data_IF_357336068313
#
_entry.id   IF_357336068313
#
_cell.length_a   1.000
_cell.length_b   1.000
_cell.length_c   1.000
_cell.angle_alpha   90.00
_cell.angle_beta   90.00
_cell.angle_gamma   90.00
#
_symmetry.space_group_name_H-M   'P 1'
#
loop_
_entity.id
_entity.type
_entity.pdbx_description
1 polymer ?
#
# COMPACT_ATOMS: atom_id res chain seq x y z
N UNK A 1 26.88 -14.99 59.60
CA UNK A 1 26.94 -13.44 58.99
C UNK A 1 27.47 -13.36 57.82
N UNK A 2 26.53 -13.08 57.19
CA UNK A 2 27.27 -12.99 55.18
C UNK A 2 26.20 -11.68 54.51
N UNK A 3 27.12 -10.64 54.24
CA UNK A 3 26.73 -9.35 53.99
C UNK A 3 27.15 -9.12 52.53
N UNK A 4 26.31 -8.34 51.57
CA UNK A 4 26.79 -8.19 50.26
C UNK A 4 27.42 -7.16 50.29
N UNK A 5 28.26 -6.41 49.18
CA UNK A 5 28.33 -5.24 48.51
C UNK A 5 28.55 -5.51 47.17
N UNK A 6 27.91 -5.62 45.81
CA UNK A 6 27.57 -3.99 45.36
C UNK A 6 28.77 -3.44 44.35
N UNK A 7 28.48 -3.14 43.04
CA UNK A 7 28.82 -2.19 42.54
C UNK A 7 30.47 -2.87 41.45
N UNK A 8 30.46 -2.82 40.46
CA UNK A 8 31.20 -2.36 39.10
C UNK A 8 30.98 -1.38 38.33
N UNK A 9 31.41 0.09 38.33
CA UNK A 9 30.74 0.79 36.93
C UNK A 9 31.20 0.16 35.68
N UNK A 10 30.68 0.61 34.89
CA UNK A 10 31.13 0.25 33.11
C UNK A 10 31.70 1.48 32.87
N UNK A 11 32.59 1.83 32.65
CA UNK A 11 33.34 3.13 31.62
C UNK A 11 32.50 3.95 30.65
N UNK A 12 32.05 4.74 30.51
CA UNK A 12 31.43 5.28 29.09
C UNK A 12 32.40 5.62 27.95
N UNK A 13 32.40 5.26 27.21
CA UNK A 13 32.96 5.69 25.72
C UNK A 13 32.35 6.54 25.16
N UNK A 14 33.36 7.40 25.25
CA UNK A 14 33.72 8.75 24.65
C UNK A 14 33.35 8.42 23.43
N UNK A 15 32.72 9.90 22.09
CA UNK A 15 32.25 9.53 20.58
C UNK A 15 33.72 9.43 20.03
N UNK A 16 34.14 9.15 19.22
CA UNK A 16 34.83 9.49 18.28
C UNK A 16 34.89 10.08 17.04
N UNK A 17 35.31 11.36 17.37
CA UNK A 17 35.03 12.77 15.89
C UNK A 17 35.03 11.60 14.46
N UNK A 18 34.16 12.25 13.65
CA UNK A 18 34.72 12.24 12.38
C UNK A 18 34.98 13.25 10.90
N UNK A 19 36.29 12.80 10.86
CA UNK A 19 36.84 13.97 9.84
C UNK A 19 36.18 13.96 8.68
N UNK A 20 35.59 14.75 8.04
CA UNK A 20 35.10 14.87 6.73
C UNK A 20 36.09 15.03 5.50
N UNK A 21 36.03 14.65 4.42
CA UNK A 21 36.81 15.13 3.55
C UNK A 21 35.87 14.74 2.19
N UNK A 22 35.94 15.72 1.23
CA UNK A 22 34.72 15.31 -0.42
C UNK A 22 34.12 17.11 -0.38
N UNK A 23 34.39 17.44 -1.36
CA UNK A 23 33.60 18.69 -1.82
C UNK A 23 32.15 17.96 -1.58
N UNK A 24 31.59 18.48 -1.07
CA UNK A 24 29.83 18.40 -1.08
C UNK A 24 29.31 19.52 -1.21
N UNK A 25 29.15 20.14 -2.68
CA UNK A 25 27.80 21.27 -2.85
C UNK A 25 27.04 20.94 -1.85
N UNK A 26 26.95 22.09 -1.18
CA UNK A 26 25.77 21.38 0.38
C UNK A 26 24.39 21.77 -0.47
N UNK A 27 23.82 20.41 -0.55
CA UNK A 27 22.65 19.78 -1.22
C UNK A 27 21.63 20.36 -0.22
N UNK A 28 21.24 21.59 -0.12
CA UNK A 28 20.01 22.26 0.80
C UNK A 28 19.06 21.67 1.04
N UNK A 29 18.30 20.48 -0.10
CA UNK A 29 17.23 19.40 -0.49
C UNK A 29 17.09 18.41 0.77
N UNK A 30 15.94 18.66 1.43
CA UNK A 30 15.69 17.70 2.05
C UNK A 30 15.48 16.39 1.67
N UNK A 31 16.41 15.83 2.36
CA UNK A 31 16.49 14.06 1.49
C UNK A 31 15.35 13.08 2.71
N UNK A 32 14.35 12.71 1.87
CA UNK A 32 13.42 11.91 2.04
C UNK A 32 13.48 10.12 2.18
N UNK A 33 13.22 9.68 3.12
CA UNK A 33 13.37 7.73 2.64
C UNK A 33 11.87 7.47 2.91
N UNK A 34 11.18 6.65 1.56
CA UNK A 34 10.34 5.93 1.46
C UNK A 34 10.46 4.51 1.71
N UNK A 35 9.86 3.94 3.17
CA UNK A 35 9.73 2.54 2.82
C UNK A 35 8.76 1.40 2.56
N UNK A 36 9.14 0.80 1.78
CA UNK A 36 7.50 0.25 0.78
C UNK A 36 7.93 0.83 -0.36
N UNK A 37 7.08 -0.16 -1.42
CA UNK A 37 7.31 0.26 -2.95
C UNK A 37 6.00 0.11 -3.09
N UNK A 38 4.54 0.13 -2.60
CA UNK A 38 3.31 0.01 -2.42
C UNK A 38 2.72 0.83 -2.53
N UNK A 39 0.98 1.40 -3.01
CA UNK A 39 0.79 2.55 -3.80
C UNK A 39 0.35 3.54 -2.91
N UNK A 40 0.68 3.70 -1.61
CA UNK A 40 1.26 4.86 -0.73
C UNK A 40 2.39 5.49 -1.01
N UNK A 41 3.68 4.61 -1.12
CA UNK A 41 5.13 5.25 -1.22
C UNK A 41 4.80 5.28 -3.18
N UNK A 42 4.31 4.96 -3.72
CA UNK A 42 4.09 5.26 -4.96
C UNK A 42 3.23 7.00 -5.11
N UNK A 43 2.62 7.23 -4.59
CA UNK A 43 1.43 8.40 -4.74
C UNK A 43 2.56 9.24 -3.72
N UNK A 44 3.19 9.07 -2.82
CA UNK A 44 3.70 10.25 -2.34
C UNK A 44 5.06 10.51 -3.03
N UNK A 45 5.96 9.53 -3.90
CA UNK A 45 6.84 9.72 -4.50
C UNK A 45 6.62 10.54 -5.56
N UNK A 46 5.20 10.75 -6.50
CA UNK A 46 4.58 11.07 -7.19
C UNK A 46 4.93 12.76 -7.06
N UNK A 47 4.92 13.01 -5.83
CA UNK A 47 4.51 14.60 -5.55
C UNK A 47 6.02 14.95 -5.06
N UNK A 48 6.36 14.70 -4.45
CA UNK A 48 7.49 15.40 -3.78
C UNK A 48 8.76 15.57 -5.18
N UNK A 49 8.79 14.67 -5.90
CA UNK A 49 10.08 15.45 -7.27
C UNK A 49 9.32 16.23 -7.96
N UNK A 50 8.18 16.52 -8.03
CA UNK A 50 7.27 17.68 -8.65
C UNK A 50 8.29 18.81 -8.10
N UNK A 51 8.94 18.89 -7.14
CA UNK A 51 9.78 19.82 -5.92
C UNK A 51 11.32 19.56 -5.98
N UNK A 52 11.98 18.96 -7.30
CA UNK A 52 13.48 19.11 -7.15
C UNK A 52 14.07 20.04 -6.81
N UNK A 53 14.13 21.44 -6.21
CA UNK A 53 14.67 22.31 -5.79
C UNK A 53 14.54 22.37 -4.35
N UNK A 54 13.37 20.91 -4.01
CA UNK A 54 13.44 21.36 -2.50
C UNK A 54 13.51 19.88 -1.57
N UNK A 55 13.54 18.84 -2.33
CA UNK A 55 13.25 17.32 -1.81
C UNK A 55 14.65 16.76 -2.64
N UNK A 56 15.23 15.71 -2.01
CA UNK A 56 16.21 14.75 -2.83
C UNK A 56 15.51 13.30 -2.07
N UNK A 57 14.48 12.35 -3.02
CA UNK A 57 13.83 11.24 -2.96
C UNK A 57 14.52 10.17 -2.59
N UNK A 58 14.32 9.40 -1.75
CA UNK A 58 14.57 7.70 -1.88
C UNK A 58 13.74 6.80 -1.27
N UNK A 59 13.48 5.71 -2.61
CA UNK A 59 12.51 4.64 -2.31
C UNK A 59 13.28 3.32 -2.00
N UNK A 60 13.04 2.35 -0.75
CA UNK A 60 13.56 1.43 -0.78
C UNK A 60 12.38 0.54 -0.39
N UNK A 61 12.36 -1.06 -1.02
CA UNK A 61 11.77 -2.27 -0.47
C UNK A 61 12.36 -3.22 -0.39
N UNK A 62 11.82 -4.32 0.40
CA UNK A 62 12.96 -5.35 0.18
C UNK A 62 12.12 -6.42 -0.68
N UNK A 63 11.53 -6.13 -1.21
CA UNK A 63 11.00 -6.62 -2.41
C UNK A 63 11.13 -6.38 -4.05
N UNK A 64 11.47 -6.87 -5.32
CA UNK A 64 11.79 -6.76 -6.34
C UNK A 64 11.17 -5.62 -7.27
N UNK A 65 9.38 -5.47 -6.96
CA UNK A 65 8.87 -4.83 -7.68
C UNK A 65 8.00 -4.13 -6.94
N UNK A 66 6.84 -2.63 -7.71
CA UNK A 66 6.53 -2.09 -7.46
C UNK A 66 5.11 -2.37 -7.38
N UNK A 67 4.93 -1.79 -6.13
CA UNK A 67 2.71 -2.14 -6.62
C UNK A 67 2.30 -3.59 -5.91
N UNK A 68 2.79 -4.23 -5.23
CA UNK A 68 1.87 -5.76 -4.45
C UNK A 68 2.31 -7.31 -6.16
N UNK A 69 1.92 -7.90 -5.53
CA UNK A 69 2.53 -9.24 -6.21
C UNK A 69 1.84 -9.29 -7.67
N UNK A 70 2.47 -10.07 -8.53
CA UNK A 70 1.82 -9.85 -9.50
C UNK A 70 0.83 -10.60 -10.00
N UNK A 71 -0.73 -9.81 -10.09
CA UNK A 71 -1.74 -10.03 -9.93
C UNK A 71 -2.25 -10.94 -11.74
N UNK A 72 -2.38 -12.06 -12.32
CA UNK A 72 -2.62 -12.82 -13.61
C UNK A 72 -3.63 -12.03 -14.10
N UNK A 73 -4.85 -11.96 -13.43
CA UNK A 73 -5.65 -11.58 -13.47
C UNK A 73 -6.06 -9.83 -13.53
N UNK A 74 -5.17 -9.39 -13.59
CA UNK A 74 -4.75 -7.87 -13.79
C UNK A 74 -3.39 -7.58 -14.47
N UNK A 75 -3.10 -8.34 -15.59
CA UNK A 75 -1.91 -7.90 -15.70
C UNK A 75 -1.11 -6.53 -15.93
N UNK A 76 -2.15 -6.13 -16.22
CA UNK A 76 -1.88 -4.19 -16.33
C UNK A 76 -1.57 -3.60 -14.88
N UNK A 77 -1.78 -4.48 -14.05
CA UNK A 77 -1.71 -3.64 -12.94
C UNK A 77 0.14 -3.85 -12.41
N UNK A 78 0.66 -4.78 -13.35
CA UNK A 78 2.19 -4.99 -13.30
C UNK A 78 2.75 -4.21 -13.83
N UNK A 79 2.20 -4.29 -15.26
CA UNK A 79 2.82 -2.92 -16.40
C UNK A 79 2.86 -1.51 -15.36
N UNK A 80 1.59 -1.43 -14.81
CA UNK A 80 1.51 -0.25 -14.48
C UNK A 80 2.34 0.11 -12.86
N UNK A 81 3.00 -0.54 -12.04
CA UNK A 81 4.05 -1.04 -11.46
C UNK A 81 5.49 -0.42 -12.48
N UNK A 82 5.42 -1.37 -13.01
CA UNK A 82 6.81 -0.99 -13.92
C UNK A 82 6.72 0.34 -14.38
N UNK A 83 5.93 0.92 -15.06
CA UNK A 83 6.02 2.08 -15.71
C UNK A 83 5.82 3.24 -14.75
N UNK A 84 5.61 3.21 -13.59
CA UNK A 84 5.24 4.04 -12.55
C UNK A 84 6.51 3.87 -12.12
N UNK A 85 7.55 3.45 -11.84
CA UNK A 85 8.57 3.16 -11.36
C UNK A 85 9.67 3.57 -12.14
N UNK A 86 9.59 3.13 -13.60
CA UNK A 86 10.44 4.41 -14.47
C UNK A 86 10.24 5.66 -14.54
N UNK A 87 8.66 6.02 -14.19
CA UNK A 87 8.35 7.41 -14.59
C UNK A 87 9.03 8.39 -13.41
N UNK A 88 9.30 7.50 -11.71
CA UNK A 88 9.96 7.72 -11.05
C UNK A 88 11.23 7.90 -10.97
N UNK A 89 12.08 6.97 -11.60
CA UNK A 89 13.26 7.45 -11.89
C UNK A 89 13.54 8.27 -13.07
N UNK A 90 13.12 8.59 -13.72
CA UNK A 90 13.09 10.02 -14.98
C UNK A 90 13.14 11.05 -14.46
N UNK A 91 12.43 11.16 -13.09
CA UNK A 91 11.79 12.33 -11.88
C UNK A 91 12.52 12.37 -10.95
N UNK A 92 14.24 11.56 -11.26
CA UNK A 92 15.15 11.68 -10.30
C UNK A 92 15.17 11.25 -8.86
N UNK A 93 13.95 10.42 -8.64
CA UNK A 93 13.71 9.17 -7.43
C UNK A 93 14.72 8.25 -7.62
N UNK A 94 15.92 8.31 -6.70
CA UNK A 94 16.74 7.06 -6.23
C UNK A 94 15.72 5.45 -5.97
N UNK A 95 15.82 4.56 -6.58
CA UNK A 95 15.03 3.39 -6.21
C UNK A 95 15.96 2.45 -6.22
N UNK A 96 15.71 1.53 -4.29
CA UNK A 96 16.65 0.66 -4.14
C UNK A 96 15.38 -0.52 -3.54
N UNK A 97 15.32 -1.06 -4.92
CA UNK A 97 14.04 -2.63 -4.96
C UNK A 97 15.32 -3.31 -4.36
N UNK A 98 15.12 -4.58 -3.43
CA UNK A 98 15.39 -5.93 -3.80
C UNK A 98 16.44 -5.09 -2.56
N UNK A 99 15.88 -4.10 -0.91
CA UNK A 99 16.86 -3.76 -0.44
C UNK A 99 15.82 -3.37 0.87
N UNK A 100 16.26 -4.37 1.92
CA UNK A 100 15.23 -4.06 3.35
C UNK A 100 16.15 -3.04 3.68
N UNK A 101 15.76 -2.24 4.67
CA UNK A 101 15.76 -1.14 5.87
C UNK A 101 15.62 -2.24 7.07
N UNK A 102 16.51 -3.02 8.05
CA UNK A 102 16.89 -3.62 9.08
C UNK A 102 16.40 -3.38 10.16
N UNK A 103 17.37 -1.71 10.31
CA UNK A 103 16.78 -1.41 11.30
C UNK A 103 17.41 0.23 11.43
N UNK A 104 16.03 1.17 12.38
CA UNK A 104 16.22 2.60 12.56
C UNK A 104 17.17 3.12 13.64
N UNK A 105 18.36 3.08 13.41
CA UNK A 105 19.60 3.33 14.23
C UNK A 105 19.38 4.37 14.88
N UNK A 106 18.91 5.71 14.41
CA UNK A 106 18.81 6.85 15.09
C UNK A 106 17.24 7.26 14.45
N UNK A 107 16.69 7.82 15.41
CA UNK A 107 15.74 9.20 15.05
C UNK A 107 14.97 10.25 15.72
N UNK A 108 15.97 11.10 15.90
CA UNK A 108 15.45 12.31 16.85
C UNK A 108 15.62 13.72 16.22
N UNK A 109 15.67 15.13 16.99
CA UNK A 109 14.79 15.92 16.06
C UNK A 109 16.25 16.10 15.08
N UNK A 110 17.41 15.92 15.01
CA UNK A 110 18.62 16.45 13.92
C UNK A 110 18.23 15.26 12.41
N UNK A 111 17.60 14.43 12.72
CA UNK A 111 17.53 13.64 11.34
C UNK A 111 17.17 11.79 11.92
N UNK A 112 17.53 11.10 10.79
CA UNK A 112 17.03 9.61 10.76
C UNK A 112 18.37 9.04 10.45
N UNK A 113 19.15 8.31 11.04
CA UNK A 113 20.33 7.08 10.43
C UNK A 113 19.75 6.06 10.43
N UNK A 114 19.66 4.96 9.21
CA UNK A 114 18.93 3.65 9.02
C UNK A 114 20.15 2.68 8.61
N UNK A 115 19.49 1.57 8.69
CA UNK A 115 20.46 0.21 8.44
C UNK A 115 20.45 -0.33 7.22
N UNK A 116 20.56 -0.49 5.82
CA UNK A 116 20.09 -1.10 4.27
C UNK A 116 20.83 -2.15 4.77
N UNK A 117 20.05 -3.07 3.50
CA UNK A 117 21.07 -4.40 3.47
C UNK A 117 20.41 -5.13 1.73
N UNK A 118 20.87 -5.35 1.11
CA UNK A 118 20.95 -5.52 0.00
C UNK A 118 20.34 -7.34 0.10
N UNK A 119 19.23 -7.76 -0.76
CA UNK A 119 18.63 -9.16 -1.12
C UNK A 119 18.67 -9.59 -2.13
N UNK A 120 19.34 -10.90 -2.27
CA UNK A 120 19.46 -11.44 -2.95
C UNK A 120 17.93 -11.97 -4.32
N UNK A 121 18.25 -10.97 -5.39
CA UNK A 121 17.13 -11.54 -5.91
C UNK A 121 16.73 -12.97 -6.36
N UNK A 122 15.62 -13.16 -6.14
CA UNK A 122 14.77 -14.54 -6.23
C UNK A 122 14.28 -14.68 -7.50
N UNK A 123 13.67 -15.49 -8.30
CA UNK A 123 13.57 -16.40 -9.36
C UNK A 123 11.60 -15.20 -9.63
N UNK A 124 10.94 -15.06 -8.50
CA UNK A 124 9.38 -14.34 -8.53
C UNK A 124 9.93 -12.93 -8.14
N UNK A 125 10.76 -12.56 -8.01
CA UNK A 125 10.88 -11.46 -7.05
C UNK A 125 10.11 -11.16 -5.67
N UNK A 126 10.08 -11.65 -5.48
CA UNK A 126 9.32 -12.06 -3.97
C UNK A 126 9.84 -12.66 -2.52
N UNK A 127 10.91 -11.69 -1.69
CA UNK A 127 11.31 -12.35 -0.80
C UNK A 127 11.28 -11.65 0.60
N UNK A 128 10.09 -11.13 0.99
CA UNK A 128 9.98 -10.59 1.95
C UNK A 128 10.43 -11.02 3.69
N UNK A 129 10.54 -12.10 3.70
CA UNK A 129 10.88 -12.84 5.20
C UNK A 129 12.60 -13.77 4.82
N UNK A 130 13.60 -13.29 5.78
CA UNK A 130 14.31 -14.13 5.91
C UNK A 130 15.48 -13.40 5.02
N UNK A 131 16.22 -12.61 5.40
CA UNK A 131 17.18 -12.06 4.69
C UNK A 131 18.47 -11.97 4.89
N UNK A 132 19.52 -12.30 3.34
CA UNK A 132 20.33 -13.07 3.49
C UNK A 132 21.43 -12.67 4.73
N UNK A 133 21.82 -13.77 5.31
CA UNK A 133 22.48 -13.90 6.78
C UNK A 133 24.23 -12.91 6.20
N UNK A 134 24.49 -13.09 5.61
CA UNK A 134 25.52 -12.65 4.76
C UNK A 134 25.99 -11.35 4.41
N UNK A 135 25.30 -10.57 3.62
CA UNK A 135 25.38 -9.52 2.86
C UNK A 135 25.52 -8.47 3.90
N UNK A 136 26.75 -7.55 3.10
CA UNK A 136 27.21 -6.14 3.66
C UNK A 136 25.87 -5.05 4.15
N UNK A 137 26.00 -4.53 5.48
CA UNK A 137 24.96 -3.46 5.93
C UNK A 137 26.02 -2.32 5.67
N UNK A 138 25.04 -1.27 5.08
CA UNK A 138 25.16 -0.24 4.84
C UNK A 138 24.62 0.68 5.56
N UNK A 139 25.09 1.92 6.42
CA UNK A 139 24.36 2.64 7.20
C UNK A 139 23.97 4.47 6.48
N UNK A 140 22.92 4.50 6.67
CA UNK A 140 22.44 6.03 5.41
C UNK A 140 21.69 6.76 5.93
N UNK A 141 22.04 8.24 5.88
CA UNK A 141 21.55 9.32 7.01
C UNK A 141 20.39 9.96 6.04
N UNK A 142 19.13 10.57 6.59
CA UNK A 142 17.99 10.99 5.88
C UNK A 142 17.61 12.15 7.20
N UNK A 143 16.94 13.56 6.76
CA UNK A 143 15.96 14.26 7.41
C UNK A 143 15.00 13.51 7.56
N UNK A 144 14.14 13.14 6.53
CA UNK A 144 12.57 12.31 7.35
C UNK A 144 12.67 11.22 6.99
N UNK A 145 12.12 9.64 7.60
CA UNK A 145 11.43 8.55 7.20
C UNK A 145 10.18 8.45 7.10
N UNK A 146 9.45 7.74 6.14
CA UNK A 146 8.21 7.52 5.57
C UNK A 146 7.58 5.91 5.75
N UNK A 147 7.59 5.40 6.48
CA UNK A 147 7.07 3.85 6.77
C UNK A 147 5.93 3.64 5.82
N UNK A 148 5.86 3.43 4.46
CA UNK A 148 4.45 2.80 3.55
C UNK A 148 4.46 1.44 3.95
N UNK A 149 5.07 0.63 4.89
CA UNK A 149 4.42 -0.84 4.95
C UNK A 149 3.83 -0.88 5.85
N UNK A 150 3.43 -2.29 6.40
CA UNK A 150 2.68 -2.79 7.34
C UNK A 150 2.72 -2.12 8.60
N UNK A 151 2.02 -2.61 9.66
CA UNK A 151 2.26 -2.17 11.02
C UNK A 151 3.35 -2.78 11.92
N UNK A 152 3.21 -3.76 11.84
CA UNK A 152 3.82 -5.04 11.99
C UNK A 152 5.36 -4.33 11.60
N UNK A 153 5.23 -4.48 10.68
CA UNK A 153 6.66 -4.66 9.87
C UNK A 153 7.27 -2.96 10.17
N UNK A 154 6.45 -2.09 10.29
CA UNK A 154 7.01 -0.64 10.54
C UNK A 154 7.69 -1.09 12.27
N UNK A 155 6.46 -1.34 13.19
CA UNK A 155 7.53 -1.68 14.37
C UNK A 155 8.39 -2.59 14.73
N UNK A 156 8.94 -3.69 13.92
CA UNK A 156 9.85 -4.29 13.80
C UNK A 156 10.96 -3.49 13.53
N UNK A 157 10.70 -2.58 12.31
CA UNK A 157 12.12 -1.47 11.69
C UNK A 157 12.65 -0.40 12.74
N UNK A 158 11.50 -0.18 13.41
CA UNK A 158 11.48 1.82 14.20
C UNK A 158 12.02 0.84 15.13
N UNK A 159 11.96 -0.76 15.69
CA UNK A 159 12.90 -1.22 17.27
C UNK A 159 12.59 -0.46 18.69
N UNK A 160 14.02 -0.51 18.40
CA UNK A 160 14.18 0.09 20.00
C UNK A 160 13.74 1.91 20.05
N UNK A 161 13.82 2.97 18.88
CA UNK A 161 13.27 3.72 18.65
C UNK A 161 12.08 4.21 18.43
N UNK A 162 11.15 3.21 18.54
CA UNK A 162 9.69 2.99 18.79
C UNK A 162 9.81 3.65 20.13
N UNK A 163 8.88 4.55 20.58
CA UNK A 163 8.21 5.15 21.64
C UNK A 163 7.19 4.31 22.18
N UNK A 164 6.90 4.29 23.49
CA UNK A 164 5.99 3.23 24.36
C UNK A 164 4.79 3.17 23.51
N UNK A 165 4.20 4.58 22.99
CA UNK A 165 2.65 4.86 21.67
C UNK A 165 3.27 3.80 21.12
N UNK A 166 4.14 3.73 20.71
CA UNK A 166 4.03 3.27 19.35
C UNK A 166 4.13 1.35 19.66
N UNK A 167 4.33 0.94 20.52
CA UNK A 167 4.49 -0.44 20.65
C UNK A 167 3.09 -0.73 21.34
N UNK A 168 2.26 -0.06 21.73
CA UNK A 168 0.86 -0.89 22.71
C UNK A 168 0.16 -1.07 22.02
N UNK A 169 -0.40 -1.27 20.70
CA UNK A 169 -1.63 -1.31 19.99
C UNK A 169 -1.59 -3.01 19.41
N UNK A 170 -2.41 -4.03 19.67
CA UNK A 170 -2.92 -4.67 18.92
C UNK A 170 -3.89 -5.43 19.82
N UNK A 171 -5.24 -6.06 19.66
CA UNK A 171 -6.27 -7.03 20.04
C UNK A 171 -7.59 -7.56 19.14
N UNK A 172 -7.81 -8.50 19.05
CA UNK A 172 -9.20 -9.67 18.26
C UNK A 172 -10.28 -9.36 18.92
N UNK A 173 -11.36 -9.34 17.88
CA UNK A 173 -12.50 -10.11 17.64
C UNK A 173 -14.12 -9.65 18.51
N UNK A 174 -15.07 -9.71 17.52
CA UNK A 174 -15.77 -10.87 16.82
C UNK A 174 -16.68 -9.76 15.96
N UNK A 175 -17.60 -10.09 15.04
CA UNK A 175 -18.75 -9.58 14.29
C UNK A 175 -20.04 -10.65 14.67
N UNK A 176 -21.58 -9.65 13.58
CA UNK A 176 -22.85 -10.63 14.52
C UNK A 176 -23.22 -10.79 13.16
N UNK A 177 -24.01 -11.65 12.73
CA UNK A 177 -25.04 -12.61 12.19
C UNK A 177 -26.65 -12.34 12.37
N UNK A 178 -26.99 -11.96 11.50
CA UNK A 178 -28.46 -12.59 10.16
C UNK A 178 -28.80 -10.91 9.36
N UNK A 179 -29.77 -11.12 8.37
CA UNK A 179 -29.98 -10.56 7.36
C UNK A 179 -31.58 -10.77 7.40
N UNK A 180 -32.47 -9.92 7.96
CA UNK A 180 -33.96 -9.55 7.92
C UNK A 180 -34.97 -10.52 6.40
N UNK A 181 -35.08 -11.44 7.00
CA UNK A 181 -36.34 -11.50 7.05
C UNK A 181 -37.76 -11.60 5.63
N UNK A 182 -36.81 -11.18 4.36
CA UNK A 182 -37.31 -11.00 3.04
C UNK A 182 -37.66 -11.93 2.17
N UNK A 183 -38.86 -12.20 1.61
CA UNK A 183 -38.96 -13.12 0.35
C UNK A 183 -37.86 -12.71 -0.74
N UNK A 184 -37.15 -13.69 -1.34
CA UNK A 184 -35.79 -13.78 -2.47
C UNK A 184 -37.02 -14.86 -3.37
N UNK A 185 -38.04 -14.63 -4.08
CA UNK A 185 -38.69 -15.80 -4.61
C UNK A 185 -38.34 -15.42 -6.22
N UNK A 186 -38.23 -14.05 -6.39
CA UNK A 186 -38.06 -13.11 -8.11
C UNK A 186 -36.36 -13.17 -8.09
N UNK A 187 -35.61 -12.95 -6.83
CA UNK A 187 -34.42 -13.23 -7.17
C UNK A 187 -34.03 -14.79 -7.34
N UNK A 188 -34.13 -15.77 -6.88
CA UNK A 188 -34.20 -17.23 -7.11
C UNK A 188 -34.76 -17.60 -8.21
N UNK A 189 -35.29 -16.91 -9.11
CA UNK A 189 -35.99 -17.28 -10.44
C UNK A 189 -35.49 -16.69 -11.62
N UNK A 190 -34.75 -15.59 -11.40
CA UNK A 190 -33.74 -14.81 -12.21
C UNK A 190 -32.24 -15.39 -11.95
N UNK A 191 -31.95 -16.17 -10.91
CA UNK A 191 -30.52 -17.06 -10.49
C UNK A 191 -30.68 -18.29 -11.11
N UNK A 192 -32.03 -18.94 -11.62
CA UNK A 192 -32.08 -20.13 -12.34
C UNK A 192 -31.44 -19.95 -13.21
N UNK A 193 -31.58 -19.04 -14.08
CA UNK A 193 -31.55 -18.86 -15.42
C UNK A 193 -30.29 -17.64 -16.17
N UNK A 194 -30.09 -16.83 -15.44
CA UNK A 194 -28.70 -15.91 -15.02
C UNK A 194 -27.67 -15.45 -14.14
N UNK A 195 -27.92 -16.98 -13.26
CA UNK A 195 -26.79 -16.73 -12.12
C UNK A 195 -25.46 -16.38 -12.09
N UNK A 196 -24.33 -15.98 -12.39
CA UNK A 196 -23.10 -15.90 -12.51
C UNK A 196 -22.39 -15.31 -11.58
N UNK A 197 -22.02 -15.73 -10.43
CA UNK A 197 -21.84 -15.72 -9.22
C UNK A 197 -20.19 -14.86 -9.76
N UNK A 198 -19.91 -13.89 -9.13
CA UNK A 198 -18.83 -13.30 -9.00
C UNK A 198 -17.69 -13.33 -7.82
N UNK A 199 -18.45 -13.98 -6.66
CA UNK A 199 -18.10 -14.12 -5.32
C UNK A 199 -18.60 -15.38 -4.92
N UNK A 200 -18.44 -16.22 -3.81
CA UNK A 200 -19.03 -17.47 -3.43
C UNK A 200 -17.88 -17.91 -1.99
N UNK A 201 -18.60 -18.31 -1.54
CA UNK A 201 -18.22 -18.09 0.19
C UNK A 201 -18.58 -19.77 0.46
N UNK A 202 -17.31 -20.66 0.48
CA UNK A 202 -17.49 -21.85 0.75
C UNK A 202 -17.44 -22.28 2.65
N UNK A 203 -18.33 -22.44 3.05
CA UNK A 203 -17.83 -22.98 4.68
C UNK A 203 -17.63 -24.19 4.98
N UNK A 204 -16.39 -24.03 5.65
CA UNK A 204 -15.90 -25.08 6.40
C UNK A 204 -16.75 -26.14 7.20
N UNK A 205 -16.91 -27.59 6.73
CA UNK A 205 -17.30 -28.30 7.46
C UNK A 205 -17.35 -28.22 9.21
N UNK A 206 -15.68 -28.56 9.35
CA UNK A 206 -15.29 -28.56 10.71
C UNK A 206 -15.18 -27.18 11.39
N UNK A 207 -15.93 -26.30 10.97
CA UNK A 207 -15.88 -25.00 11.66
C UNK A 207 -16.78 -23.71 11.04
N UNK A 208 -17.87 -23.75 11.27
CA UNK A 208 -18.96 -22.93 10.32
C UNK A 208 -18.80 -21.26 10.55
N UNK A 209 -17.63 -21.25 12.08
CA UNK A 209 -17.65 -19.42 11.87
C UNK A 209 -16.34 -19.15 11.35
N UNK A 210 -15.77 -20.09 10.38
CA UNK A 210 -14.75 -19.66 9.48
C UNK A 210 -15.36 -20.15 7.58
N UNK A 211 -14.83 -19.29 7.06
CA UNK A 211 -15.12 -19.38 5.57
C UNK A 211 -13.87 -19.25 5.10
N UNK A 212 -14.11 -19.54 3.63
CA UNK A 212 -13.17 -19.66 2.16
C UNK A 212 -13.88 -18.71 1.23
N UNK A 213 -12.93 -18.10 0.74
CA UNK A 213 -13.86 -16.80 -0.45
C UNK A 213 -13.00 -17.11 -1.15
N UNK A 214 -14.03 -17.11 -2.90
CA UNK A 214 -13.30 -17.57 -3.89
C UNK A 214 -14.01 -16.51 -5.12
N UNK A 215 -13.69 -16.64 -6.19
CA UNK A 215 -14.21 -15.72 -7.16
C UNK A 215 -14.21 -16.34 -8.23
N UNK A 216 -15.13 -16.28 -8.97
CA UNK A 216 -15.21 -16.77 -10.57
C UNK A 216 -14.41 -15.42 -11.43
N UNK A 217 -13.33 -15.40 -11.56
CA UNK A 217 -12.80 -14.22 -12.07
C UNK A 217 -13.29 -13.71 -13.44
N UNK A 218 -13.66 -14.74 -13.97
CA UNK A 218 -14.33 -14.83 -14.73
C UNK A 218 -15.87 -14.26 -15.13
N UNK A 219 -16.20 -14.72 -14.71
CA UNK A 219 -17.52 -13.67 -14.13
C UNK A 219 -17.43 -12.40 -13.81
N UNK A 220 -16.25 -11.95 -13.32
CA UNK A 220 -16.04 -11.29 -12.28
C UNK A 220 -15.33 -9.67 -13.35
N UNK A 221 -14.34 -9.82 -14.17
CA UNK A 221 -14.15 -9.20 -14.92
C UNK A 221 -14.58 -9.05 -16.30
N UNK A 222 -14.24 -7.61 -16.87
CA UNK A 222 -14.93 -6.94 -17.78
C UNK A 222 -13.87 -7.44 -19.30
N UNK A 223 -13.01 -8.12 -18.98
CA UNK A 223 -12.25 -8.76 -20.58
C UNK A 223 -12.44 -9.79 -21.01
N UNK A 224 -13.18 -10.44 -20.17
CA UNK A 224 -14.15 -12.11 -20.73
C UNK A 224 -15.31 -11.56 -21.31
N UNK A 225 -15.44 -12.57 -22.25
CA UNK A 225 -16.81 -12.39 -23.19
C UNK A 225 -17.95 -12.53 -21.92
N UNK A 226 -19.34 -11.90 -22.46
CA UNK A 226 -20.74 -11.93 -21.52
C UNK A 226 -20.61 -14.04 -20.83
N UNK A 227 -20.24 -14.88 -22.36
CA UNK A 227 -20.39 -16.44 -22.24
C UNK A 227 -18.84 -17.10 -22.25
N UNK A 228 -18.48 -17.15 -21.63
CA UNK A 228 -17.50 -18.11 -21.87
C UNK A 228 -17.86 -20.11 -21.02
N UNK A 229 -17.40 -20.85 -22.04
CA UNK A 229 -17.69 -22.28 -21.13
C UNK A 229 -17.03 -22.51 -19.71
N UNK A 230 -17.65 -22.96 -18.75
CA UNK A 230 -17.63 -23.56 -17.59
C UNK A 230 -15.60 -23.93 -17.22
N UNK A 231 -15.54 -24.78 -18.27
CA UNK A 231 -14.60 -25.55 -18.17
C UNK A 231 -13.33 -24.48 -18.39
N UNK A 232 -13.56 -23.17 -19.00
CA UNK A 232 -12.46 -22.30 -19.19
C UNK A 232 -12.83 -21.06 -18.26
N UNK A 233 -13.51 -21.55 -17.25
CA UNK A 233 -13.88 -20.04 -15.78
C UNK A 233 -12.30 -20.17 -15.41
N UNK A 234 -11.83 -19.04 -14.99
CA UNK A 234 -10.56 -18.91 -14.21
C UNK A 234 -10.77 -18.43 -12.86
N UNK A 235 -10.82 -18.96 -11.54
CA UNK A 235 -11.39 -19.08 -10.45
C UNK A 235 -10.23 -18.74 -9.29
N UNK A 236 -9.99 -17.75 -8.36
CA UNK A 236 -9.24 -17.27 -7.58
C UNK A 236 -10.01 -17.79 -6.03
N UNK A 237 -8.79 -18.27 -5.41
CA UNK A 237 -9.22 -18.72 -4.07
C UNK A 237 -8.45 -18.13 -3.29
N UNK A 238 -9.12 -17.81 -1.59
CA UNK A 238 -8.21 -17.02 -0.69
C UNK A 238 -8.68 -18.04 0.67
N UNK A 239 -7.39 -18.45 1.26
CA UNK A 239 -7.40 -18.82 2.28
C UNK A 239 -6.36 -18.31 2.97
N UNK A 240 -7.03 -17.84 4.26
CA UNK A 240 -6.63 -17.24 5.43
C UNK A 240 -5.93 -17.52 6.61
N UNK A 241 -5.25 -16.85 7.40
CA UNK A 241 -4.44 -17.19 8.63
C UNK A 241 -3.99 -18.77 8.66
N UNK A 242 -2.79 -18.97 7.73
CA UNK A 242 -1.62 -20.35 7.59
C UNK A 242 -1.63 -20.88 8.73
N UNK A 243 -1.06 -20.18 9.62
CA UNK A 243 -0.29 -20.86 10.89
C UNK A 243 -1.78 -21.05 11.92
N UNK A 244 -3.07 -20.81 11.70
CA UNK A 244 -3.86 -21.28 12.89
C UNK A 244 -4.94 -21.74 11.87
N UNK A 245 -5.24 -21.66 10.83
CA UNK A 245 -6.40 -22.03 9.91
C UNK A 245 -5.84 -22.93 9.21
N UNK A 246 -4.73 -23.19 8.87
CA UNK A 246 -3.98 -24.23 7.58
C UNK A 246 -5.31 -25.51 7.42
N UNK A 247 -5.04 -26.18 8.13
CA UNK A 247 -5.78 -27.78 8.70
C UNK A 247 -7.39 -27.75 8.30
N UNK A 248 -8.14 -26.63 7.89
CA UNK A 248 -9.15 -26.35 7.58
C UNK A 248 -9.23 -25.70 5.92
N UNK A 249 -8.17 -25.66 5.61
CA UNK A 249 -8.20 -25.61 3.87
C UNK A 249 -8.05 -26.36 2.85
N UNK A 250 -9.06 -26.34 2.37
CA UNK A 250 -9.33 -27.22 0.78
C UNK A 250 -8.23 -27.20 -0.36
N UNK A 251 -6.92 -26.50 0.09
CA UNK A 251 -6.33 -26.10 -1.38
C UNK A 251 -5.63 -27.88 -1.71
N UNK A 252 -5.80 -29.00 -1.48
CA UNK A 252 -4.99 -30.18 -1.57
C UNK A 252 -6.68 -29.99 -2.88
N UNK A 253 -7.46 -30.13 -2.37
CA UNK A 253 -8.50 -30.54 -3.15
C UNK A 253 -8.70 -29.99 -4.60
N UNK A 254 -7.49 -28.75 -5.15
CA UNK A 254 -7.06 -28.07 -6.28
C UNK A 254 -6.54 -29.05 -6.94
N UNK A 255 -7.04 -29.70 -8.05
CA UNK A 255 -5.97 -30.31 -9.25
C UNK A 255 -4.46 -29.50 -9.42
N UNK A 256 -3.82 -30.16 -9.44
CA UNK A 256 -2.31 -29.25 -9.30
C UNK A 256 -1.75 -28.73 -10.51
N UNK A 257 -2.29 -29.46 -11.87
CA UNK A 257 -2.43 -29.57 -13.07
C UNK A 257 -3.01 -28.10 -13.94
N UNK A 258 -4.20 -27.80 -12.72
CA UNK A 258 -4.76 -26.36 -13.16
C UNK A 258 -5.01 -25.44 -12.09
N UNK A 259 -3.23 -25.43 -11.88
CA UNK A 259 -2.85 -24.39 -10.75
C UNK A 259 -2.16 -23.15 -11.74
N UNK A 260 -2.81 -22.38 -12.01
CA UNK A 260 -2.03 -21.15 -12.60
C UNK A 260 -1.06 -20.23 -11.82
N UNK A 261 -1.25 -20.23 -10.42
CA UNK A 261 -0.04 -19.76 -9.47
C UNK A 261 -0.53 -19.92 -7.99
N UNK A 262 0.15 -19.66 -7.53
CA UNK A 262 -0.51 -19.57 -6.01
C UNK A 262 0.96 -18.09 -5.56
N UNK A 263 -0.14 -17.13 -4.85
CA UNK A 263 0.71 -15.93 -4.29
C UNK A 263 0.72 -16.39 -2.85
N UNK A 264 1.43 -15.94 -2.03
CA UNK A 264 1.36 -15.23 -0.46
C UNK A 264 1.76 -14.58 -0.17
N UNK A 265 0.38 -13.56 0.02
CA UNK A 265 0.39 -11.81 0.52
C UNK A 265 -0.58 -11.70 2.57
N UNK A 266 0.34 -10.64 3.10
CA UNK A 266 -0.26 -11.11 4.15
C UNK A 266 -1.36 -9.48 4.23
N UNK A 267 -2.40 -9.93 4.77
CA UNK A 267 -3.89 -8.80 4.04
C UNK A 267 -4.09 -7.94 5.70
N UNK A 268 -4.47 -6.91 5.46
CA UNK A 268 -4.70 -6.26 6.94
C UNK A 268 -6.22 -6.37 7.39
N UNK A 269 -6.41 -7.10 8.08
CA UNK A 269 -7.95 -6.32 8.76
C UNK A 269 -7.77 -5.59 10.13
N UNK A 270 -8.04 -4.94 10.04
CA UNK A 270 -8.26 -3.88 11.69
C UNK A 270 -9.50 -3.83 12.63
N UNK A 271 -9.04 -4.27 13.92
CA UNK A 271 -9.92 -4.74 14.60
C UNK A 271 -10.56 -3.65 15.06
N UNK A 272 -11.92 -3.21 15.56
CA UNK A 272 -12.27 -2.53 16.19
C UNK A 272 -10.98 -1.10 17.21
N UNK A 273 -10.31 -2.43 17.84
CA UNK A 273 -9.29 -1.22 18.67
C UNK A 273 -8.24 -0.73 17.70
N UNK A 274 -8.15 -0.88 16.66
CA UNK A 274 -7.87 0.13 15.58
C UNK A 274 -8.53 1.38 15.45
N UNK A 275 -9.60 1.09 14.83
CA UNK A 275 -10.45 1.93 15.17
C UNK A 275 -10.75 3.21 16.01
N UNK A 276 -10.41 3.15 17.16
CA UNK A 276 -11.24 3.23 18.24
C UNK A 276 -9.56 4.31 18.91
N UNK A 277 -8.32 3.23 18.84
CA UNK A 277 -6.96 3.82 19.35
C UNK A 277 -5.96 3.96 18.52
N UNK A 278 -6.08 3.77 16.95
CA UNK A 278 -4.88 3.80 16.80
C UNK A 278 -5.43 5.03 15.45
N UNK A 279 -6.78 4.50 14.89
CA UNK A 279 -6.82 5.60 13.81
C UNK A 279 -7.26 7.35 14.09
N UNK A 280 -7.89 7.54 15.53
CA UNK A 280 -7.77 8.86 15.99
C UNK A 280 -6.31 9.09 17.00
N UNK A 281 -5.47 8.52 17.07
CA UNK A 281 -3.88 8.87 17.54
C UNK A 281 -3.30 9.26 16.68
N UNK A 282 -3.59 8.70 15.39
CA UNK A 282 -2.86 9.13 14.17
C UNK A 282 -2.07 10.62 13.97
N UNK A 283 -3.02 11.59 14.56
CA UNK A 283 -2.63 13.00 14.38
C UNK A 283 -1.57 13.70 15.50
N UNK A 284 -1.50 12.31 16.76
CA UNK A 284 -0.24 12.51 17.16
C UNK A 284 0.72 12.36 16.75
N UNK A 285 0.75 10.80 15.97
CA UNK A 285 2.15 10.19 15.52
C UNK A 285 2.75 11.20 14.54
N UNK A 286 2.22 11.51 13.59
CA UNK A 286 2.21 12.48 12.85
C UNK A 286 3.27 13.29 12.59
N UNK A 287 4.54 13.31 11.56
CA UNK A 287 5.58 14.65 11.69
C UNK A 287 6.12 14.74 13.02
N UNK A 288 6.39 13.60 13.92
CA UNK A 288 6.67 13.44 15.25
C UNK A 288 8.39 12.51 15.30
N UNK A 289 9.05 12.94 15.13
CA UNK A 289 10.53 12.60 15.14
C UNK A 289 11.09 12.36 13.61
N UNK A 290 10.64 13.69 13.00
CA UNK A 290 10.57 13.73 12.02
C UNK A 290 10.18 12.40 11.10
N UNK A 291 8.95 11.68 11.40
CA UNK A 291 8.32 10.55 10.71
C UNK A 291 7.08 11.15 10.57
N UNK A 292 6.73 10.05 9.35
CA UNK A 292 5.26 10.44 8.59
C UNK A 292 4.70 8.87 8.09
N UNK A 293 3.79 8.42 8.66
CA UNK A 293 3.14 7.42 8.26
C UNK A 293 2.26 7.64 7.23
N UNK A 294 2.46 6.70 6.38
CA UNK A 294 1.20 6.08 4.67
C UNK A 294 1.09 5.06 3.99
N UNK A 295 -0.82 4.54 4.99
CA UNK A 295 -0.77 3.33 3.99
C UNK A 295 -2.00 3.00 4.66
N UNK A 296 -3.14 2.05 4.01
CA UNK A 296 -4.53 1.98 4.13
C UNK A 296 -4.66 1.85 6.11
N UNK A 297 -3.56 1.27 7.15
CA UNK A 297 -3.56 1.24 8.34
C UNK A 297 -3.33 2.61 8.68
N UNK A 298 -3.13 3.60 8.16
CA UNK A 298 -3.51 4.98 8.98
C UNK A 298 -4.55 5.18 9.21
N UNK A 299 -6.11 4.67 8.45
CA UNK A 299 -7.39 5.10 9.09
C UNK A 299 -8.24 3.59 8.86
N UNK A 300 -8.21 3.40 7.50
CA UNK A 300 -9.13 1.89 6.88
C UNK A 300 -8.44 1.19 5.99
N UNK A 301 -8.50 0.17 6.16
CA UNK A 301 -8.16 -1.06 4.86
C UNK A 301 -9.22 -0.86 3.34
N UNK A 302 -8.36 0.37 3.11
CA UNK A 302 -9.30 0.58 1.41
C UNK A 302 -7.65 1.27 0.96
N UNK A 303 -7.89 1.37 -0.85
CA UNK A 303 -6.93 1.42 -1.28
C UNK A 303 -6.86 3.12 -1.93
N UNK A 304 -8.32 3.61 -1.31
CA UNK A 304 -8.16 5.04 -1.55
C UNK A 304 -7.35 6.16 -0.41
N UNK A 305 -7.25 4.58 0.96
CA UNK A 305 -7.01 5.63 1.87
C UNK A 305 -5.66 5.17 1.60
N UNK A 306 -4.82 4.42 0.93
CA UNK A 306 -3.71 4.13 0.50
C UNK A 306 -2.67 5.56 -0.21
N UNK A 307 -3.74 5.84 -0.73
CA UNK A 307 -3.10 6.97 -2.05
C UNK A 307 -3.35 8.16 -1.62
N UNK A 308 -4.40 8.30 -0.70
CA UNK A 308 -4.25 9.91 0.26
C UNK A 308 -3.80 10.21 1.25
N UNK A 309 -3.44 9.22 2.18
CA UNK A 309 -2.45 9.03 2.95
C UNK A 309 -0.88 9.28 2.44
N UNK A 310 -0.34 9.01 1.29
CA UNK A 310 0.51 9.28 0.97
C UNK A 310 0.39 10.31 -0.01
N UNK A 311 -0.26 10.77 -0.47
CA UNK A 311 -0.70 12.15 -0.96
C UNK A 311 -0.23 13.29 0.38
N UNK A 312 -0.78 13.14 1.83
CA UNK A 312 -0.87 13.75 3.00
C UNK A 312 0.30 13.57 3.15
N UNK A 313 1.59 12.68 3.59
CA UNK A 313 2.87 12.56 3.85
C UNK A 313 3.39 13.62 2.87
N UNK A 314 3.08 13.99 1.46
CA UNK A 314 4.35 14.78 0.52
C UNK A 314 3.71 15.84 1.17
N UNK A 315 2.18 16.42 1.01
CA UNK A 315 1.87 17.84 1.52
C UNK A 315 2.37 18.44 2.86
N UNK A 316 2.09 17.61 3.67
CA UNK A 316 2.70 17.47 4.87
C UNK A 316 4.28 18.48 5.28
N UNK A 317 5.37 18.23 4.19
CA UNK A 317 6.51 18.70 4.53
C UNK A 317 6.72 19.81 3.32
N UNK A 318 5.67 20.15 2.64
CA UNK A 318 5.68 21.02 1.55
C UNK A 318 5.06 21.25 -0.05
N UNK A 319 5.05 19.60 -0.18
CA UNK A 319 4.62 19.55 -1.75
C UNK A 319 3.04 19.69 -2.19
N UNK A 320 2.47 20.66 -3.32
CA UNK A 320 1.58 20.99 -3.62
C UNK A 320 1.03 19.83 -3.54
N UNK A 321 -0.40 19.89 -3.11
CA UNK A 321 -1.78 19.07 -3.70
C UNK A 321 -2.06 19.31 -4.76
N UNK A 322 -2.31 18.14 -5.67
CA UNK A 322 -2.60 18.48 -7.18
C UNK A 322 -3.74 19.63 -7.52
N UNK A 323 -4.06 20.12 -8.31
CA UNK A 323 -4.61 21.31 -8.85
C UNK A 323 -5.95 20.59 -9.62
N UNK A 324 -5.65 19.19 -10.23
CA UNK A 324 -6.72 18.56 -11.33
C UNK A 324 -7.47 17.78 -9.67
N UNK A 325 -7.02 17.54 -9.01
CA UNK A 325 -7.40 16.98 -7.35
C UNK A 325 -8.24 17.86 -6.70
N UNK A 326 -7.90 18.99 -6.07
CA UNK A 326 -8.37 20.25 -5.80
C UNK A 326 -9.68 20.46 -6.39
N UNK A 327 -9.78 20.69 -7.92
CA UNK A 327 -10.70 20.86 -8.45
C UNK A 327 -12.36 19.72 -9.08
N UNK A 328 -11.61 18.39 -8.40
CA UNK A 328 -12.31 17.26 -7.73
C UNK A 328 -13.01 17.53 -6.83
N UNK A 329 -14.25 17.54 -6.45
CA UNK A 329 -15.10 17.98 -5.70
C UNK A 329 -14.89 16.70 -4.36
N UNK A 330 -15.33 15.66 -5.14
CA UNK A 330 -15.20 14.50 -3.57
C UNK A 330 -13.52 14.46 -3.31
N UNK A 331 -13.05 14.14 -4.27
CA UNK A 331 -11.10 13.87 -4.35
C UNK A 331 -10.72 14.98 -3.46
N UNK A 332 -10.88 16.43 -3.12
CA UNK A 332 -11.02 17.44 -2.50
C UNK A 332 -11.68 16.87 -0.72
N UNK A 333 -12.85 16.68 -1.28
CA UNK A 333 -13.17 16.75 0.59
C UNK A 333 -12.77 15.16 1.26
N UNK A 334 -12.58 14.24 0.51
CA UNK A 334 -11.72 13.46 0.89
C UNK A 334 -10.07 13.73 1.91
N UNK A 335 -9.68 14.08 0.50
CA UNK A 335 -8.12 14.77 1.19
C UNK A 335 -8.54 15.42 2.23
N UNK A 336 -9.42 16.45 2.62
CA UNK A 336 -9.65 17.50 3.33
C UNK A 336 -9.66 16.67 4.76
N UNK A 337 -10.92 15.57 4.60
CA UNK A 337 -11.51 14.91 5.89
C UNK A 337 -10.04 13.90 6.07
N UNK A 338 -9.62 13.18 5.48
CA UNK A 338 -8.69 12.43 6.18
C UNK A 338 -7.07 13.42 6.48
N UNK A 339 -6.95 14.76 5.79
CA UNK A 339 -5.69 15.37 6.48
C UNK A 339 -6.35 16.21 7.57
N UNK A 340 -7.73 16.11 8.23
CA UNK A 340 -7.71 16.64 9.31
C UNK A 340 -8.05 15.60 10.51
N UNK A 341 -8.12 14.62 9.52
CA UNK A 341 -8.19 13.36 10.90
C UNK A 341 -6.87 12.56 11.55
N UNK A 342 -6.38 12.79 10.39
CA UNK A 342 -4.41 11.93 10.38
C UNK A 342 -3.87 12.95 10.76
N UNK A 343 -3.84 13.63 9.91
CA UNK A 343 -2.93 14.87 10.52
C UNK A 343 -2.79 16.23 11.28
N UNK A 344 -4.45 16.45 12.25
CA UNK A 344 -4.20 16.95 13.00
C UNK A 344 -4.95 18.35 12.44
N UNK A 345 -4.67 18.45 10.79
CA UNK A 345 -4.80 19.79 9.94
C UNK A 345 -5.42 20.43 9.26
N UNK A 346 -6.31 21.30 9.13
CA UNK A 346 -7.17 21.89 7.93
C UNK A 346 -6.64 22.08 7.17
N UNK A 347 -6.76 21.27 5.48
CA UNK A 347 -6.20 21.98 4.46
C UNK A 347 -6.46 22.73 4.11
N UNK A 348 -5.87 23.91 3.85
CA UNK A 348 -6.62 25.18 3.21
C UNK A 348 -6.22 25.34 1.48
N UNK A 349 -7.56 25.32 0.89
CA UNK A 349 -7.35 25.83 -0.81
C UNK A 349 -6.16 26.63 -1.41
N UNK A 350 -5.76 26.37 -2.57
CA UNK A 350 -4.89 26.64 -3.36
C UNK A 350 -5.39 27.48 -4.49
N UNK A 351 -6.03 26.84 -5.08
CA UNK A 351 -6.05 26.96 -6.39
C UNK A 351 -8.03 27.27 -6.95
N UNK A 352 -9.09 26.87 -5.70
CA UNK A 352 -10.10 27.15 -5.64
C UNK A 352 -10.54 28.02 -4.64
N UNK A 353 -10.08 29.10 -4.51
CA UNK A 353 -9.75 30.00 -3.28
C UNK A 353 -10.78 31.05 -3.55
N UNK A 354 -10.43 31.66 -5.08
CA UNK A 354 -10.70 32.47 -5.47
C UNK A 354 -11.59 32.39 -7.03
N UNK A 355 -11.64 31.33 -7.52
CA UNK A 355 -12.35 30.38 -8.88
C UNK A 355 -13.50 30.01 -8.70
N UNK A 356 -14.46 30.92 -9.24
CA UNK A 356 -15.56 30.44 -9.22
C UNK A 356 -16.10 29.44 -11.12
N UNK A 357 -14.62 29.27 -11.90
CA UNK A 357 -14.54 28.33 -12.90
C UNK A 357 -13.52 28.11 -13.00
N UNK A 358 -13.28 26.65 -13.20
CA UNK A 358 -11.49 26.00 -13.94
C UNK A 358 -10.97 26.55 -14.61
N UNK A 359 -9.50 27.51 -14.73
CA UNK A 359 -9.37 27.93 -16.09
C UNK A 359 -8.35 27.76 -16.65
N UNK A 360 -7.23 26.76 -16.00
CA UNK A 360 -6.15 25.58 -15.93
C UNK A 360 -6.58 24.40 -16.94
N UNK A 361 -5.78 23.87 -17.58
CA UNK A 361 -6.36 22.34 -18.22
C UNK A 361 -6.74 21.37 -17.53
N UNK A 362 -5.65 21.46 -16.50
CA UNK A 362 -5.37 20.21 -15.40
C UNK A 362 -6.91 20.42 -14.32
N UNK A 363 -7.20 21.66 -13.86
CA UNK A 363 -8.47 22.30 -13.23
C UNK A 363 -9.68 22.16 -13.56
N UNK A 364 -10.10 22.30 -15.65
CA UNK A 364 -10.93 21.89 -16.43
C UNK A 364 -10.85 20.39 -16.07
N UNK A 365 -9.68 19.45 -15.60
CA UNK A 365 -10.21 18.13 -16.15
C UNK A 365 -10.80 17.34 -15.21
N UNK A 366 -9.94 18.37 -13.77
CA UNK A 366 -10.62 17.49 -12.18
C UNK A 366 -11.90 18.01 -12.24
N UNK A 367 -12.45 19.15 -12.56
CA UNK A 367 -13.64 19.51 -12.46
C UNK A 367 -14.96 18.85 -12.96
N UNK A 368 -14.55 18.04 -14.27
CA UNK A 368 -15.35 16.94 -15.51
C UNK A 368 -15.21 15.20 -14.73
N UNK A 369 -14.61 15.46 -13.61
CA UNK A 369 -14.13 14.10 -13.33
C UNK A 369 -15.44 13.37 -12.14
N UNK A 370 -16.15 14.29 -11.84
CA UNK A 370 -17.02 14.25 -10.78
C UNK A 370 -18.32 14.97 -10.89
N UNK A 371 -19.90 14.01 -10.90
CA UNK A 371 -21.08 13.90 -11.37
C UNK A 371 -21.75 13.58 -10.17
N UNK A 372 -22.81 13.87 -9.85
CA UNK A 372 -24.31 13.51 -9.29
C UNK A 372 -24.44 14.44 -8.05
N UNK A 373 -25.14 13.63 -6.98
CA UNK A 373 -25.42 14.93 -5.80
C UNK A 373 -23.99 14.13 -5.08
N UNK A 374 -23.49 15.31 -4.41
CA UNK A 374 -21.70 15.88 -4.01
C UNK A 374 -20.77 15.07 -4.25
N UNK A 375 -20.65 14.57 -5.85
CA UNK A 375 -19.96 14.35 -6.81
C UNK A 375 -19.83 12.60 -6.84
N UNK A 376 -20.64 11.93 -5.78
CA UNK A 376 -20.99 10.63 -5.65
C UNK A 376 -20.75 9.66 -7.37
N UNK A 377 -20.82 10.20 -8.33
CA UNK A 377 -20.51 9.72 -9.40
C UNK A 377 -19.14 9.80 -10.16
N UNK A 378 -18.27 8.99 -10.28
CA UNK A 378 -16.91 9.33 -11.36
C UNK A 378 -16.96 9.11 -12.69
N UNK A 379 -16.65 10.34 -13.19
CA UNK A 379 -16.67 10.04 -14.84
C UNK A 379 -15.13 10.15 -15.50
N UNK A 380 -14.13 10.44 -14.70
CA UNK A 380 -12.78 10.05 -15.03
C UNK A 380 -12.19 8.92 -15.99
N UNK A 381 -10.78 9.50 -16.45
CA UNK A 381 -10.48 8.73 -17.15
C UNK A 381 -10.80 7.14 -16.36
N UNK A 382 -11.01 5.91 -17.10
CA UNK A 382 -11.67 4.59 -17.09
C UNK A 382 -12.95 4.17 -17.15
N UNK A 383 -13.77 5.28 -16.79
CA UNK A 383 -15.40 5.11 -16.94
C UNK A 383 -15.31 5.06 -18.37
N UNK A 384 -16.21 3.62 -18.60
CA UNK A 384 -17.02 3.50 -20.13
C UNK A 384 -18.31 3.34 -19.91
N UNK A 385 -19.13 4.67 -20.18
CA UNK A 385 -20.52 4.32 -21.08
C UNK A 385 -20.96 2.59 -22.20
N UNK A 386 -20.68 2.41 -23.22
CA UNK A 386 -20.14 1.88 -23.61
C UNK A 386 -19.33 0.26 -23.34
N UNK A 387 -19.89 -1.05 -23.29
CA UNK A 387 -19.39 -1.84 -22.88
C UNK A 387 -18.15 -1.96 -23.64
N UNK A 388 -17.01 -2.43 -22.84
CA UNK A 388 -15.78 -2.57 -23.69
C UNK A 388 -15.69 -3.48 -24.09
N UNK A 389 -15.84 -3.93 -25.33
CA UNK A 389 -15.49 -4.94 -26.28
C UNK A 389 -13.59 -4.72 -26.81
N UNK A 390 -12.90 -4.81 -25.51
CA UNK A 390 -11.73 -4.46 -26.11
C UNK A 390 -11.01 -5.63 -24.78
N UNK A 391 -9.82 -6.62 -24.93
CA UNK A 391 -8.44 -6.16 -25.66
C UNK A 391 -8.12 -7.94 -26.85
N UNK A 392 -8.38 -8.49 -27.70
CA UNK A 392 -7.39 -8.81 -28.38
C UNK A 392 -6.24 -8.72 -28.92
N UNK A 393 -5.11 -8.09 -28.26
CA UNK A 393 -3.82 -8.01 -29.08
C UNK A 393 -3.97 -9.18 -29.65
N UNK A 394 -3.76 -9.13 -30.73
CA UNK A 394 -3.04 -10.71 -31.30
C UNK A 394 -1.72 -10.87 -31.21
N UNK A 395 -1.55 -11.66 -30.24
CA UNK A 395 -0.15 -12.12 -30.08
C UNK A 395 0.78 -12.07 -31.88
N UNK A 396 1.61 -11.07 -31.50
CA UNK A 396 2.81 -11.35 -32.84
C UNK A 396 3.16 -12.81 -32.57
N UNK A 397 2.78 -13.19 -33.80
CA UNK A 397 2.94 -14.44 -34.39
C UNK A 397 4.44 -14.97 -33.66
N UNK A 398 4.45 -15.40 -32.71
CA UNK A 398 5.11 -16.46 -32.42
C UNK A 398 5.11 -17.48 -33.50
N UNK A 399 5.79 -17.70 -34.49
CA UNK A 399 6.09 -18.98 -35.56
C UNK A 399 5.95 -20.09 -34.81
N UNK A 400 4.54 -20.83 -35.26
CA UNK A 400 4.55 -22.35 -34.37
C UNK A 400 5.39 -23.42 -34.63
N UNK A 401 5.75 -24.11 -33.42
CA UNK A 401 7.11 -25.07 -33.71
C UNK A 401 6.51 -26.07 -34.76
N UNK A 402 7.31 -26.57 -35.49
CA UNK A 402 6.77 -27.09 -36.03
C UNK A 402 7.58 -28.39 -35.46
N UNK A 403 6.50 -29.43 -36.07
CA UNK A 403 6.32 -30.72 -35.50
C UNK A 403 7.53 -31.49 -35.95
#
# INVERSE_FOLDING_TARGET
MVTNDSDQELEEASPATMAGNGNDVEDDRKRVLFVGAGAASMSTAHHLPQHPEKFAVTLTDAVGYCGGPPMIVLPNFCEFGETSSKALVSRGVTMKLSTELTEVVLRNKQGVAVRLKPRTPVPDAYNPVGGDTNAPVSEEAYDEIVPCCLADTAKRVLGRTATWKEKKGLGEDAAVGKLDGMDQSSRLSFAVHDYRPMYYIKIYPGDKSKLQMCFDTTNYQCQYPEKVPFEQHIFQAIYLNKDRDRKLWSDHEIREDRIIRKDWWHQLCNSYTHCLFVAPCMMFLQAKNHTRFAAEWTLVNAHEVTVISGIAAAVAPGAEYPEDLENDGFAFLCFRLYYLLACGKWYRRKYTKNQRQPTARAAKAGSSRASGLYGSMCKGPGVATVERRTWWRRPRKAAAPRI
#
